data_IF_788891075741
#
_entry.id   IF_788891075741
#
_cell.length_a   1.000
_cell.length_b   1.000
_cell.length_c   1.000
_cell.angle_alpha   90.00
_cell.angle_beta   90.00
_cell.angle_gamma   90.00
#
_symmetry.space_group_name_H-M   'P 1'
#
loop_
_entity.id
_entity.type
_entity.pdbx_description
1 polymer ?
#
# COMPACT_ATOMS: atom_id res chain seq x y z
N UNK A 1 8.14 -13.09 -2.10
CA UNK A 1 7.10 -12.88 -0.53
C UNK A 1 7.39 -11.79 0.62
N UNK A 2 8.70 -11.74 1.16
CA UNK A 2 9.35 -10.76 1.87
C UNK A 2 8.81 -9.28 1.21
N UNK A 3 9.02 -8.92 0.02
CA UNK A 3 9.04 -7.23 -0.55
C UNK A 3 7.39 -7.45 -0.13
N UNK A 4 6.80 -7.98 -0.66
CA UNK A 4 5.03 -7.94 -0.37
C UNK A 4 4.52 -7.85 1.45
N UNK A 5 5.18 -8.30 1.62
CA UNK A 5 5.04 -8.73 3.56
C UNK A 5 5.37 -7.05 4.15
N UNK A 6 6.65 -6.78 3.60
CA UNK A 6 7.06 -5.53 3.81
C UNK A 6 6.26 -4.47 3.39
N UNK A 7 5.51 -4.47 2.37
CA UNK A 7 4.46 -3.30 1.99
C UNK A 7 3.72 -3.05 2.60
N UNK A 8 3.14 -4.82 2.58
CA UNK A 8 1.87 -4.70 3.32
C UNK A 8 1.92 -3.88 5.19
N UNK A 9 2.89 -4.71 5.52
CA UNK A 9 3.20 -3.86 7.04
C UNK A 9 3.53 -2.63 6.88
N UNK A 10 4.21 -1.78 6.13
CA UNK A 10 4.37 -0.51 5.72
C UNK A 10 3.14 0.26 6.15
N UNK A 11 1.90 -0.17 4.72
CA UNK A 11 0.62 0.24 4.65
C UNK A 11 -0.16 -0.42 6.26
N UNK A 12 0.29 -1.22 6.89
CA UNK A 12 -0.58 -1.40 8.25
C UNK A 12 -0.16 -0.27 9.11
N UNK A 13 1.29 0.06 9.30
CA UNK A 13 1.52 0.95 10.41
C UNK A 13 1.17 2.50 9.76
N UNK A 14 0.86 3.06 8.60
CA UNK A 14 0.60 3.69 7.76
C UNK A 14 -1.01 3.98 8.56
N UNK A 15 -2.02 3.15 7.75
CA UNK A 15 -3.16 3.25 8.63
C UNK A 15 -3.44 3.08 9.81
N UNK A 16 -2.81 2.35 10.77
CA UNK A 16 -2.85 2.47 12.01
C UNK A 16 -2.63 3.92 12.78
N UNK A 17 -1.28 4.40 12.70
CA UNK A 17 -1.52 5.69 12.58
C UNK A 17 -2.14 6.73 12.27
N UNK A 18 -2.81 6.75 11.02
CA UNK A 18 -3.86 7.48 10.54
C UNK A 18 -5.21 7.43 11.37
N UNK A 19 -5.23 6.15 11.79
CA UNK A 19 -6.15 5.89 13.09
C UNK A 19 -6.25 6.47 14.19
N UNK A 20 -5.18 6.35 14.47
CA UNK A 20 -4.47 6.53 16.29
C UNK A 20 -4.18 8.43 16.52
N UNK A 21 -3.92 8.61 15.94
CA UNK A 21 -3.05 10.68 15.89
C UNK A 21 -4.55 12.07 15.18
N UNK A 22 -4.89 12.34 15.75
CA UNK A 22 -6.07 13.45 15.54
C UNK A 22 -5.62 14.03 14.11
N UNK A 23 -4.35 14.30 14.14
CA UNK A 23 -3.80 15.17 12.78
C UNK A 23 -3.51 14.38 11.66
N UNK A 24 -3.32 12.93 11.88
CA UNK A 24 -3.54 11.94 10.73
C UNK A 24 -4.88 11.58 10.04
N UNK A 25 -5.54 11.65 11.61
CA UNK A 25 -6.91 11.34 11.30
C UNK A 25 -7.99 12.35 10.49
N UNK A 26 -7.14 13.90 10.33
CA UNK A 26 -8.05 14.92 10.16
C UNK A 26 -7.72 14.31 8.28
N UNK A 27 -6.44 14.05 7.93
CA UNK A 27 -6.00 13.64 6.58
C UNK A 27 -6.96 12.50 6.17
N UNK A 28 -7.30 11.33 6.85
CA UNK A 28 -7.39 10.30 6.64
C UNK A 28 -8.73 10.23 6.50
N UNK A 29 -10.05 10.57 7.27
CA UNK A 29 -11.36 10.31 7.21
C UNK A 29 -11.67 10.80 5.96
N UNK A 30 -11.52 11.96 5.19
CA UNK A 30 -11.51 11.78 3.43
C UNK A 30 -11.41 10.02 2.72
N UNK A 31 -11.30 9.39 3.64
CA UNK A 31 -11.25 8.08 3.04
C UNK A 31 -12.43 7.26 3.24
N UNK A 32 -12.71 7.64 4.68
CA UNK A 32 -13.70 6.92 5.05
C UNK A 32 -14.87 8.12 5.01
N UNK A 33 -15.24 8.84 4.60
CA UNK A 33 -16.19 9.96 4.46
C UNK A 33 -17.43 8.94 3.36
N UNK A 34 -17.28 8.36 2.91
CA UNK A 34 -18.35 7.86 2.11
C UNK A 34 -19.28 7.14 2.38
N UNK A 35 -20.61 6.82 2.83
CA UNK A 35 -21.34 6.08 2.97
C UNK A 35 -22.12 5.05 2.73
N UNK A 36 -21.57 4.36 1.33
CA UNK A 36 -21.62 3.57 0.38
C UNK A 36 -20.40 3.27 -0.03
N UNK A 37 -19.84 1.82 0.39
CA UNK A 37 -18.82 1.17 0.05
C UNK A 37 -18.83 0.73 -1.48
N UNK A 38 -17.73 1.36 -2.32
CA UNK A 38 -17.52 1.20 -3.68
C UNK A 38 -16.00 1.17 -4.04
N UNK A 39 -16.03 0.34 -4.94
CA UNK A 39 -14.10 0.25 -5.20
C UNK A 39 -13.31 1.37 -6.07
N UNK A 40 -14.28 2.34 -6.46
CA UNK A 40 -13.58 3.83 -6.77
C UNK A 40 -13.41 4.73 -5.93
N UNK A 41 -14.22 4.54 -5.16
CA UNK A 41 -13.99 5.17 -3.56
C UNK A 41 -13.13 4.96 -2.40
N UNK A 42 -13.02 3.48 -2.79
CA UNK A 42 -11.86 2.82 -1.53
C UNK A 42 -10.84 2.92 -2.40
N UNK A 43 -10.24 3.48 -3.63
CA UNK A 43 -8.73 4.00 -3.66
C UNK A 43 -8.70 5.86 -3.76
N UNK A 44 -9.23 6.28 -3.17
CA UNK A 44 -9.41 7.49 -3.04
C UNK A 44 -8.36 8.00 -1.70
N UNK A 45 -7.16 8.28 -2.11
CA UNK A 45 -6.38 9.13 -0.76
C UNK A 45 -6.27 10.41 -0.75
N UNK A 46 -5.68 10.57 0.13
CA UNK A 46 -6.09 12.53 0.47
C UNK A 46 -4.89 13.36 -0.13
N UNK A 47 -5.38 14.25 -0.72
CA UNK A 47 -3.69 15.31 -1.18
C UNK A 47 -2.84 15.51 -0.46
N UNK A 48 -3.45 15.00 0.80
CA UNK A 48 -2.20 15.43 1.63
C UNK A 48 -1.33 14.32 2.25
N UNK A 49 -1.81 13.50 1.72
CA UNK A 49 -1.73 12.30 2.38
C UNK A 49 -0.11 11.35 2.14
N UNK A 50 -0.08 12.37 0.87
CA UNK A 50 1.73 11.71 -0.25
C UNK A 50 3.10 12.67 0.88
N UNK A 51 2.53 13.81 1.68
CA UNK A 51 3.50 14.53 2.51
C UNK A 51 4.11 13.95 3.76
N UNK A 52 3.23 12.63 3.77
CA UNK A 52 4.20 12.03 4.61
C UNK A 52 4.02 10.92 5.06
N UNK A 53 3.51 9.77 3.84
CA UNK A 53 3.50 8.18 3.60
C UNK A 53 4.97 8.01 2.70
N UNK A 54 5.76 8.95 2.48
CA UNK A 54 7.12 8.89 2.02
C UNK A 54 7.86 8.17 2.99
N UNK A 55 7.68 8.46 3.99
CA UNK A 55 8.22 8.38 5.94
C UNK A 55 7.98 6.79 5.86
N UNK A 56 6.93 5.73 5.52
CA UNK A 56 6.84 4.79 5.73
C UNK A 56 7.39 3.60 4.90
N UNK A 57 7.12 4.18 3.73
CA UNK A 57 7.47 3.30 2.14
C UNK A 57 9.20 3.78 1.65
N UNK A 58 9.92 4.98 2.19
CA UNK A 58 11.54 5.02 1.82
C UNK A 58 12.31 4.28 2.51
N UNK A 59 12.14 3.24 3.62
CA UNK A 59 12.72 2.44 4.47
C UNK A 59 12.61 1.05 3.28
N UNK A 60 11.56 0.56 2.66
CA UNK A 60 11.52 -0.45 2.00
C UNK A 60 12.50 -0.55 0.82
N UNK A 61 13.00 0.62 0.47
CA UNK A 61 13.87 1.02 -0.63
C UNK A 61 15.10 0.73 -0.36
N UNK A 62 15.40 0.54 1.25
CA UNK A 62 16.96 0.33 1.74
C UNK A 62 17.40 -0.92 1.44
N UNK A 63 16.41 -2.16 1.63
CA UNK A 63 16.93 -3.73 1.11
C UNK A 63 17.42 -4.11 -0.11
N UNK A 64 17.23 -3.18 -1.28
CA UNK A 64 17.39 -3.11 -2.33
C UNK A 64 16.51 -3.44 -3.23
N UNK A 65 15.49 -3.67 -2.93
CA UNK A 65 14.14 -4.28 -3.26
C UNK A 65 13.50 -3.40 -4.80
N UNK A 66 13.10 -4.34 -5.59
CA UNK A 66 12.94 -3.60 -7.19
C UNK A 66 11.93 -3.17 -7.02
N UNK A 67 11.22 -1.49 -7.33
CA UNK A 67 10.11 -1.35 -7.73
C UNK A 67 8.77 -1.83 -7.70
N UNK A 68 9.44 -3.11 -8.97
CA UNK A 68 8.22 -4.15 -9.86
C UNK A 68 8.10 -5.54 -8.42
N UNK A 69 8.75 -5.24 -7.14
CA UNK A 69 8.58 -6.30 -6.56
C UNK A 69 7.78 -5.84 -5.14
N UNK A 70 7.24 -4.65 -4.90
CA UNK A 70 6.94 -4.27 -4.27
C UNK A 70 5.13 -3.28 -4.64
N UNK A 71 5.07 -3.49 -6.06
CA UNK A 71 3.86 -3.53 -6.65
C UNK A 71 2.89 -4.53 -6.92
N UNK A 72 3.34 -5.63 -6.37
CA UNK A 72 2.11 -6.69 -6.46
C UNK A 72 2.60 -7.48 -7.94
N UNK A 73 2.36 -6.71 -9.18
CA UNK A 73 2.55 -7.08 -10.18
C UNK A 73 3.46 -8.45 -10.81
N UNK A 74 4.57 -8.33 -10.26
CA UNK A 74 5.34 -9.50 -10.86
C UNK A 74 5.27 -10.91 -10.08
N UNK A 75 4.07 -11.01 -8.50
CA UNK A 75 4.05 -11.92 -8.70
C UNK A 75 2.87 -12.57 -8.94
N UNK A 76 1.88 -11.57 -9.97
CA UNK A 76 0.80 -12.48 -10.60
C UNK A 76 1.35 -12.99 -11.99
N UNK A 77 2.52 -11.85 -12.73
CA UNK A 77 3.54 -12.57 -14.01
C UNK A 77 4.38 -13.85 -13.70
N UNK A 78 4.81 -13.62 -12.83
CA UNK A 78 6.33 -14.72 -12.35
C UNK A 78 4.95 -16.59 -12.07
N UNK A 79 3.85 -16.11 -10.84
CA UNK A 79 2.97 -16.93 -10.82
C UNK A 79 2.20 -17.86 -12.06
N UNK A 80 1.94 -16.82 -13.11
CA UNK A 80 1.27 -17.09 -14.49
C UNK A 80 2.43 -17.93 -15.29
N UNK A 81 3.54 -17.41 -15.32
CA UNK A 81 4.73 -17.90 -15.90
C UNK A 81 5.15 -19.42 -15.82
N UNK A 82 4.93 -19.32 -14.00
CA UNK A 82 5.02 -20.98 -13.75
C UNK A 82 3.84 -21.93 -13.81
N UNK A 83 2.54 -21.38 -13.38
CA UNK A 83 1.77 -21.89 -14.65
C UNK A 83 1.62 -22.68 -15.54
N UNK A 84 2.21 -21.46 -16.65
CA UNK A 84 2.31 -22.08 -17.73
C UNK A 84 3.65 -22.96 -18.44
N UNK A 85 4.22 -23.41 -17.97
CA UNK A 85 5.17 -23.75 -17.50
C UNK A 85 5.07 -25.70 -17.01
N UNK A 86 3.78 -25.77 -16.28
CA UNK A 86 3.40 -26.89 -15.97
C UNK A 86 3.58 -28.03 -16.88
N UNK A 87 3.73 -28.91 -17.37
CA UNK A 87 3.04 -29.98 -18.36
C UNK A 87 1.70 -30.30 -17.81
#
# INVERSE_FOLDING_TARGET
>A
MLPFVSNDFAFYIEHRVDHYYRLFWAVHVTHHSFEEFNLITGFRYSVLQPLYRFIYFIPLALPGFKPEQLSGINYLVHYKKKSQEKP
#
